data_IF_193413195823
#
_entry.id   IF_193413195823
#
_cell.length_a   1.000
_cell.length_b   1.000
_cell.length_c   1.000
_cell.angle_alpha   90.00
_cell.angle_beta   90.00
_cell.angle_gamma   90.00
#
_symmetry.space_group_name_H-M   'P 1'
#
loop_
_entity.id
_entity.type
_entity.pdbx_description
1 polymer ?
#
# COMPACT_ATOMS: atom_id res chain seq x y z
N UNK A 1 1.17 -0.41 11.65
CA UNK A 1 2.66 0.49 11.67
C UNK A 1 2.86 -0.28 9.69
N UNK A 2 3.65 0.46 8.86
CA UNK A 2 3.62 0.59 7.70
C UNK A 2 5.38 -0.12 7.16
N UNK A 3 5.16 -1.37 6.31
CA UNK A 3 6.55 -1.91 6.15
C UNK A 3 6.86 -1.34 4.30
N UNK A 4 7.58 -1.24 4.22
CA UNK A 4 7.62 -1.39 3.09
C UNK A 4 8.18 -2.72 2.92
N UNK A 5 8.07 -3.07 1.72
CA UNK A 5 8.26 -4.83 1.01
C UNK A 5 9.17 -4.55 -0.39
N UNK A 6 8.82 -3.62 -1.20
CA UNK A 6 9.55 -3.68 -2.39
C UNK A 6 9.87 -2.08 -2.40
N UNK A 7 10.59 -1.44 -2.58
CA UNK A 7 11.56 -0.34 -2.72
C UNK A 7 12.79 -0.41 -3.44
N UNK A 8 12.99 -1.40 -4.38
CA UNK A 8 14.10 -1.51 -5.65
C UNK A 8 14.04 -0.11 -6.47
N UNK A 9 14.59 -0.68 -7.46
CA UNK A 9 14.69 0.54 -8.59
C UNK A 9 13.51 0.70 -9.44
N UNK A 10 12.91 -0.02 -9.80
CA UNK A 10 11.55 -0.04 -9.77
C UNK A 10 10.45 1.08 -9.56
N UNK A 11 11.10 1.26 -8.25
CA UNK A 11 10.48 2.81 -7.71
C UNK A 11 10.13 4.01 -8.60
N UNK A 12 10.74 3.52 -9.86
CA UNK A 12 10.94 5.05 -10.38
C UNK A 12 9.14 5.58 -11.15
N UNK A 13 8.41 4.69 -10.86
CA UNK A 13 7.04 4.87 -11.10
C UNK A 13 6.26 4.97 -9.80
N UNK A 14 6.98 5.43 -8.68
CA UNK A 14 6.70 5.57 -7.36
C UNK A 14 5.47 4.50 -6.96
N UNK A 15 5.45 3.07 -7.58
CA UNK A 15 4.88 1.60 -7.90
C UNK A 15 5.69 1.38 -6.13
N UNK A 16 4.54 0.69 -4.70
CA UNK A 16 5.45 0.49 -3.67
C UNK A 16 4.27 -0.94 -3.43
N UNK A 17 4.76 -2.09 -3.04
CA UNK A 17 4.45 -3.00 -2.29
C UNK A 17 4.33 -2.72 -0.55
N UNK A 18 3.37 -2.99 0.20
CA UNK A 18 3.40 -2.24 1.85
C UNK A 18 2.84 -3.63 2.52
N UNK A 19 3.03 -3.74 3.45
CA UNK A 19 2.64 -4.94 4.32
C UNK A 19 2.36 -3.59 6.00
N UNK A 20 1.07 -3.78 6.30
CA UNK A 20 0.08 -3.00 7.15
C UNK A 20 -0.15 -3.90 7.91
N UNK A 21 -0.03 -3.72 9.53
CA UNK A 21 -0.60 -4.27 10.73
C UNK A 21 -1.80 -4.27 11.17
N UNK A 22 -2.51 -2.95 10.47
CA UNK A 22 -3.86 -2.74 10.97
C UNK A 22 -4.75 -2.10 9.78
N UNK A 23 -5.83 -1.81 9.63
CA UNK A 23 -6.78 -0.91 8.59
C UNK A 23 -6.32 0.02 9.00
N UNK A 24 -6.55 0.51 9.74
CA UNK A 24 -6.03 2.41 10.14
C UNK A 24 -4.63 2.74 10.07
N UNK A 25 -3.76 1.81 9.91
CA UNK A 25 -2.50 2.30 9.01
C UNK A 25 -2.49 2.27 7.78
N UNK A 26 -3.76 2.68 6.85
CA UNK A 26 -3.71 2.84 5.23
C UNK A 26 -3.76 4.47 5.63
N UNK A 27 -4.40 4.74 6.60
CA UNK A 27 -4.16 6.71 6.45
C UNK A 27 -2.24 7.14 6.66
N UNK A 28 -1.91 6.80 7.44
CA UNK A 28 -0.49 6.89 7.79
C UNK A 28 0.52 6.22 6.53
N UNK A 29 -0.12 5.97 5.01
CA UNK A 29 0.64 5.56 4.07
C UNK A 29 1.15 7.02 3.12
N UNK A 30 2.72 7.05 2.97
CA UNK A 30 3.08 7.99 2.65
C UNK A 30 2.47 8.02 1.18
N UNK A 31 1.79 9.47 0.94
CA UNK A 31 1.04 10.23 -0.16
C UNK A 31 2.33 9.83 -1.77
N UNK A 32 3.59 9.55 -1.74
CA UNK A 32 4.51 9.35 -2.56
C UNK A 32 4.20 8.15 -3.51
N UNK A 33 3.34 7.25 -3.09
CA UNK A 33 2.80 5.87 -3.70
C UNK A 33 1.70 6.63 -4.75
N UNK A 34 1.99 5.80 -6.04
CA UNK A 34 1.74 6.23 -7.25
C UNK A 34 0.44 5.52 -7.11
N UNK A 35 -0.68 5.32 -8.22
CA UNK A 35 -1.58 4.16 -8.59
C UNK A 35 -1.09 3.11 -8.88
N UNK A 36 -1.65 1.89 -8.46
CA UNK A 36 -0.96 0.37 -8.54
C UNK A 36 -0.50 0.14 -7.50
N UNK A 37 0.13 1.26 -6.45
CA UNK A 37 0.65 0.36 -5.51
C UNK A 37 -0.06 -0.82 -4.79
N UNK A 38 0.23 -1.36 -4.00
CA UNK A 38 -0.59 -2.12 -3.20
C UNK A 38 0.03 -2.17 -1.76
N UNK A 39 -1.00 -2.62 -0.76
CA UNK A 39 -0.55 -3.10 0.86
C UNK A 39 -1.75 -4.29 0.99
N UNK A 40 -1.08 -5.00 1.69
CA UNK A 40 -1.55 -6.38 2.81
C UNK A 40 -1.49 -5.86 3.99
N UNK A 41 -3.06 -5.88 4.26
CA UNK A 41 -3.50 -5.46 5.61
C UNK A 41 -3.76 -7.11 6.67
N UNK A 42 -2.11 -7.40 7.61
CA UNK A 42 -2.32 -7.98 8.42
C UNK A 42 -3.59 -8.69 9.11
N UNK A 43 -4.09 -7.65 9.88
CA UNK A 43 -4.69 -7.82 10.79
C UNK A 43 -6.12 -8.52 10.21
N UNK A 44 -6.96 -8.12 9.02
CA UNK A 44 -7.68 -8.81 8.44
C UNK A 44 -7.54 -9.85 7.09
N UNK A 45 -6.24 -9.81 6.24
CA UNK A 45 -6.23 -10.60 5.46
C UNK A 45 -6.49 -9.78 4.12
N UNK A 46 -6.89 -8.54 4.46
CA UNK A 46 -7.34 -7.99 3.02
C UNK A 46 -5.91 -7.53 2.08
N UNK A 47 -6.29 -7.15 1.04
CA UNK A 47 -5.41 -6.61 -0.30
C UNK A 47 -5.81 -5.44 -0.36
N UNK A 48 -4.78 -4.17 -0.25
CA UNK A 48 -5.81 -3.05 -0.86
C UNK A 48 -4.77 -2.90 -1.96
N UNK A 49 -5.51 -2.18 -2.99
CA UNK A 49 -4.81 -1.49 -4.22
C UNK A 49 -4.86 -0.04 -4.38
N UNK A 50 -4.11 0.95 -4.96
CA UNK A 50 -4.27 2.48 -4.72
C UNK A 50 -4.63 2.54 -6.15
N UNK A 51 -5.88 3.32 -6.35
CA UNK A 51 -6.30 3.97 -7.39
C UNK A 51 -6.21 5.31 -7.84
N UNK A 52 -6.65 6.07 -8.52
CA UNK A 52 -6.61 7.09 -8.51
C UNK A 52 -7.08 8.13 -7.77
N UNK A 53 -7.86 7.62 -6.52
CA UNK A 53 -8.51 8.66 -5.61
C UNK A 53 -8.61 8.37 -4.33
N UNK A 54 -7.71 6.89 -4.33
CA UNK A 54 -7.49 6.67 -2.87
C UNK A 54 -7.37 4.67 -2.75
N UNK A 55 -7.09 4.64 -1.45
CA UNK A 55 -7.34 2.88 -1.55
C UNK A 55 -8.23 2.16 -1.81
N UNK A 56 -8.48 1.31 -2.32
CA UNK A 56 -9.40 0.41 -2.38
C UNK A 56 -9.23 -1.17 -2.14
N UNK A 57 -10.40 -1.81 -1.41
CA UNK A 57 -10.01 -3.14 -1.17
C UNK A 57 -10.30 -4.22 -1.70
N UNK A 58 -9.56 -4.88 -2.39
CA UNK A 58 -9.96 -5.63 -3.81
C UNK A 58 -10.11 -7.33 -3.29
N UNK A 59 -9.80 -7.90 -2.00
CA UNK A 59 -9.87 -9.00 -1.10
C UNK A 59 -10.47 -8.77 0.45
#
# INVERSE_FOLDING_TARGET
MVFYVTQNGDTNYGIYELVLDKVKDIKDIPKVCAPGSSCIVIEDSSIWLLGSDGWHPVV
#
